data_IF_238047017638
#
_entry.id   IF_238047017638
#
_cell.length_a   1.000
_cell.length_b   1.000
_cell.length_c   1.000
_cell.angle_alpha   90.00
_cell.angle_beta   90.00
_cell.angle_gamma   90.00
#
_symmetry.space_group_name_H-M   'P 1'
#
loop_
_entity.id
_entity.type
_entity.pdbx_description
1 polymer ?
#
# COMPACT_ATOMS: atom_id res chain seq x y z
N UNK A 1 -19.93 -10.63 -30.26
CA UNK A 1 -19.37 -10.36 -29.57
C UNK A 1 -19.35 -9.21 -28.27
N UNK A 2 -18.97 -10.41 -26.86
CA UNK A 2 -19.36 -10.16 -26.08
C UNK A 2 -18.34 -10.84 -24.61
N UNK A 3 -17.62 -9.63 -24.05
CA UNK A 3 -17.09 -10.21 -23.28
C UNK A 3 -17.75 -9.80 -21.90
N UNK A 4 -17.79 -11.25 -21.01
CA UNK A 4 -18.32 -11.84 -19.84
C UNK A 4 -17.64 -10.65 -18.45
N UNK A 5 -18.34 -9.88 -18.31
CA UNK A 5 -18.33 -8.77 -16.20
C UNK A 5 -18.11 -10.42 -15.80
N UNK A 6 -16.72 -10.68 -15.39
CA UNK A 6 -17.07 -11.36 -13.62
C UNK A 6 -16.39 -10.45 -12.83
N UNK A 7 -17.42 -9.73 -12.29
CA UNK A 7 -16.86 -9.19 -10.56
C UNK A 7 -17.62 -10.73 -9.80
N UNK A 8 -16.89 -11.28 -9.02
CA UNK A 8 -16.85 -12.26 -8.06
C UNK A 8 -16.47 -11.29 -7.07
N UNK A 9 -17.41 -11.17 -5.98
CA UNK A 9 -17.37 -10.47 -4.74
C UNK A 9 -18.18 -11.97 -3.71
N UNK A 10 -17.55 -12.38 -3.16
CA UNK A 10 -17.90 -13.14 -1.89
C UNK A 10 -18.39 -12.35 -0.81
N UNK A 11 -19.32 -12.89 0.08
CA UNK A 11 -20.54 -12.38 0.67
C UNK A 11 -19.99 -12.23 2.01
N UNK A 12 -18.98 -12.48 2.49
CA UNK A 12 -18.17 -12.78 3.86
C UNK A 12 -17.54 -11.22 4.52
N UNK A 13 -17.07 -10.53 3.73
CA UNK A 13 -16.23 -9.38 4.24
C UNK A 13 -15.06 -9.63 5.16
N UNK A 14 -14.22 -10.83 4.82
CA UNK A 14 -13.02 -11.22 5.18
C UNK A 14 -11.96 -10.51 4.41
N UNK A 15 -11.24 -9.93 4.78
CA UNK A 15 -10.10 -9.71 3.70
C UNK A 15 -9.11 -10.86 3.89
N UNK A 16 -9.45 -11.86 2.87
CA UNK A 16 -8.36 -13.03 2.91
C UNK A 16 -6.80 -12.44 2.65
N UNK A 17 -6.46 -13.11 3.18
CA UNK A 17 -4.90 -12.28 3.50
C UNK A 17 -4.05 -13.69 2.60
N UNK A 18 -4.85 -13.68 1.53
CA UNK A 18 -4.11 -14.47 0.27
C UNK A 18 -2.68 -14.28 0.11
N UNK A 19 -1.67 -15.51 0.29
CA UNK A 19 -0.73 -14.94 -0.23
C UNK A 19 -0.23 -14.99 -1.38
N UNK A 20 -1.04 -16.04 -2.66
CA UNK A 20 -1.23 -15.86 -3.98
C UNK A 20 -1.38 -14.25 -4.60
N UNK A 21 -2.03 -13.73 -4.21
CA UNK A 21 -2.02 -11.99 -4.13
C UNK A 21 -0.55 -11.65 -4.48
N UNK A 22 0.03 -11.73 -3.41
CA UNK A 22 1.17 -11.27 -3.41
C UNK A 22 2.22 -11.51 -4.63
N UNK A 23 2.32 -13.05 -5.25
CA UNK A 23 3.01 -13.29 -6.33
C UNK A 23 2.86 -12.69 -7.33
N UNK A 24 1.87 -11.70 -7.31
CA UNK A 24 1.69 -10.72 -9.02
C UNK A 24 2.98 -10.05 -9.17
N UNK A 25 3.33 -10.31 -10.11
CA UNK A 25 5.48 -9.65 -10.00
C UNK A 25 5.16 -8.50 -10.00
N UNK A 26 3.84 -7.82 -10.17
CA UNK A 26 3.40 -6.24 -10.24
C UNK A 26 3.79 -6.01 -8.74
N UNK A 27 3.28 -6.25 -8.16
CA UNK A 27 3.55 -6.23 -6.62
C UNK A 27 4.83 -5.90 -5.89
N UNK A 28 5.83 -6.98 -6.48
CA UNK A 28 6.59 -7.16 -5.93
C UNK A 28 7.67 -5.56 -6.14
N UNK A 29 7.61 -5.09 -7.08
CA UNK A 29 8.22 -4.16 -7.72
C UNK A 29 7.61 -2.71 -6.78
N UNK A 30 6.60 -2.52 -6.49
CA UNK A 30 6.13 -1.86 -5.80
C UNK A 30 6.71 -1.62 -4.06
N UNK A 31 7.09 -2.95 -3.77
CA UNK A 31 7.38 -3.34 -2.41
C UNK A 31 9.15 -2.78 -2.39
N UNK A 32 10.00 -3.35 -3.34
CA UNK A 32 11.43 -2.60 -3.58
C UNK A 32 11.38 -1.52 -3.90
N UNK A 33 10.41 -0.61 -4.56
CA UNK A 33 10.30 0.81 -5.05
C UNK A 33 10.49 1.57 -3.25
N UNK A 34 9.17 0.93 -2.69
CA UNK A 34 8.56 1.67 -1.15
C UNK A 34 9.99 1.06 -0.29
N UNK A 35 10.54 0.30 -0.30
CA UNK A 35 12.22 -0.28 0.29
C UNK A 35 13.20 0.64 -0.16
N UNK A 36 13.67 1.13 -1.07
CA UNK A 36 14.58 1.61 -1.55
C UNK A 36 14.39 3.25 -1.03
N UNK A 37 13.19 3.85 -1.00
CA UNK A 37 12.63 4.80 -1.10
C UNK A 37 12.60 5.23 0.74
N UNK A 38 12.00 4.54 1.60
CA UNK A 38 11.74 4.70 2.84
C UNK A 38 11.91 3.11 3.98
N UNK A 39 11.82 3.96 4.94
CA UNK A 39 12.20 2.86 5.90
C UNK A 39 11.27 2.90 6.95
N UNK A 40 10.42 1.79 7.90
CA UNK A 40 9.64 1.89 8.28
C UNK A 40 9.83 2.41 9.57
N UNK A 41 9.27 3.70 10.61
CA UNK A 41 9.45 4.46 11.31
C UNK A 41 8.27 3.53 12.92
N UNK A 42 9.35 3.32 14.17
CA UNK A 42 8.78 2.37 15.27
C UNK A 42 7.39 3.68 16.22
N UNK A 43 8.27 5.25 15.73
CA UNK A 43 7.46 6.14 16.29
C UNK A 43 7.21 7.47 15.92
N UNK A 44 6.29 8.42 15.94
CA UNK A 44 6.74 9.56 15.40
C UNK A 44 7.96 10.71 15.55
N UNK A 45 8.09 10.47 16.75
CA UNK A 45 9.62 10.90 17.30
C UNK A 45 10.86 10.42 16.18
N UNK A 46 10.21 9.56 15.80
CA UNK A 46 11.63 8.63 15.04
C UNK A 46 11.27 8.67 13.75
N UNK A 47 10.13 9.02 13.14
CA UNK A 47 9.78 9.34 11.63
C UNK A 47 10.89 10.67 11.39
N UNK A 48 10.69 10.66 10.75
CA UNK A 48 11.19 11.47 9.36
C UNK A 48 9.94 12.43 8.62
N UNK A 49 9.14 11.55 8.14
CA UNK A 49 8.12 11.95 7.16
C UNK A 49 6.83 11.16 7.66
N UNK A 50 5.55 11.60 7.48
CA UNK A 50 4.39 11.39 7.98
C UNK A 50 3.31 11.55 6.98
N UNK A 51 3.26 10.54 5.83
CA UNK A 51 2.42 10.50 4.70
C UNK A 51 1.30 10.22 4.89
N UNK A 52 -0.08 10.15 4.17
CA UNK A 52 -1.40 9.17 3.81
C UNK A 52 -1.22 8.85 3.14
N UNK A 53 -1.92 7.37 2.68
CA UNK A 53 -1.73 6.33 1.74
C UNK A 53 -2.21 6.66 0.34
N UNK A 54 -2.91 8.16 0.72
CA UNK A 54 -3.07 8.92 -0.43
C UNK A 54 -1.77 9.41 -1.24
N UNK A 55 -1.31 10.46 -0.44
CA UNK A 55 0.32 10.98 -0.62
C UNK A 55 0.94 10.01 -1.47
N UNK A 56 1.20 8.91 -0.43
CA UNK A 56 2.27 8.18 -1.21
C UNK A 56 1.52 7.33 -2.40
N UNK A 57 0.58 7.30 -3.10
CA UNK A 57 -0.05 6.53 -3.91
C UNK A 57 0.12 8.00 -4.99
N UNK A 58 -0.08 8.71 -5.08
CA UNK A 58 0.04 10.17 -5.76
C UNK A 58 1.33 10.39 -6.24
N UNK A 59 2.39 9.93 -5.73
CA UNK A 59 3.86 10.03 -5.65
C UNK A 59 4.42 8.77 -6.57
N UNK A 60 3.87 7.31 -6.17
CA UNK A 60 4.03 6.20 -7.07
C UNK A 60 3.35 6.20 -8.48
N UNK A 61 2.10 6.82 -8.76
CA UNK A 61 1.51 6.81 -10.06
C UNK A 61 2.20 7.77 -10.94
N UNK A 62 2.75 8.92 -10.23
CA UNK A 62 3.46 9.87 -11.17
C UNK A 62 4.44 9.07 -11.97
N UNK A 63 5.18 8.03 -11.46
CA UNK A 63 6.38 7.27 -12.07
C UNK A 63 5.50 5.97 -12.64
N UNK A 64 4.62 5.51 -11.76
CA UNK A 64 4.01 3.65 -12.75
C UNK A 64 2.51 4.60 -12.90
N UNK A 65 2.05 4.98 -13.96
CA UNK A 65 0.81 5.55 -13.79
C UNK A 65 -0.28 4.43 -14.24
N UNK A 66 -1.39 4.05 -13.38
CA UNK A 66 -2.27 3.02 -13.70
C UNK A 66 -1.24 1.78 -13.76
N UNK A 67 -0.46 1.72 -13.01
CA UNK A 67 -0.09 -0.01 -12.45
C UNK A 67 -0.37 -0.68 -11.57
N UNK A 68 -0.35 -0.09 -10.50
CA UNK A 68 -1.08 -0.20 -8.76
C UNK A 68 -2.01 0.53 -8.47
N UNK A 69 -3.04 -0.11 -7.94
CA UNK A 69 -4.19 0.08 -6.96
C UNK A 69 -3.74 0.74 -5.51
N UNK A 70 -4.62 2.01 -4.91
CA UNK A 70 -4.32 1.87 -3.63
C UNK A 70 -4.04 1.03 -2.14
N UNK A 71 -5.01 0.13 -2.62
CA UNK A 71 -4.98 -1.03 -2.15
C UNK A 71 -3.76 -2.12 -2.40
N UNK A 72 -3.24 -2.19 -3.51
CA UNK A 72 -1.91 -2.95 -3.56
C UNK A 72 -0.87 -2.16 -2.82
N UNK A 73 -0.94 -1.13 -2.56
CA UNK A 73 0.16 0.21 -1.95
C UNK A 73 0.31 0.01 -0.80
N UNK A 74 -0.94 0.11 0.22
CA UNK A 74 -1.34 -0.20 1.21
C UNK A 74 -1.14 -1.64 2.11
N UNK A 75 -1.21 -2.76 1.05
CA UNK A 75 -0.52 -3.96 1.45
C UNK A 75 0.57 -3.89 1.74
N UNK A 76 1.43 -3.33 0.33
CA UNK A 76 3.00 -3.23 0.37
C UNK A 76 3.43 -2.94 1.68
N UNK A 77 2.84 -1.84 2.13
CA UNK A 77 3.25 -1.08 2.92
C UNK A 77 3.27 -2.19 4.18
N UNK A 78 2.27 -2.57 4.72
CA UNK A 78 2.32 -3.57 5.55
C UNK A 78 3.23 -5.36 5.56
N UNK A 79 3.89 -5.42 4.06
CA UNK A 79 4.50 -6.42 3.71
C UNK A 79 6.01 -6.03 4.30
N UNK A 80 6.44 -4.73 3.92
CA UNK A 80 7.70 -4.10 4.77
C UNK A 80 7.51 -3.94 5.56
N UNK A 81 6.32 -3.62 6.48
CA UNK A 81 6.06 -3.56 7.88
C UNK A 81 5.87 -2.35 8.39
N UNK A 82 5.49 -1.09 7.50
CA UNK A 82 5.43 -0.36 8.59
C UNK A 82 3.79 -0.59 8.77
N UNK A 83 3.44 0.72 10.05
CA UNK A 83 2.34 0.49 10.39
C UNK A 83 1.24 1.62 10.32
N UNK A 84 0.50 1.42 10.26
CA UNK A 84 -0.69 3.36 10.05
C UNK A 84 -1.03 3.30 10.90
N UNK A 85 -0.68 4.36 11.63
CA UNK A 85 -1.18 5.35 12.71
C UNK A 85 -2.64 6.31 12.80
N UNK A 86 -3.34 5.91 13.64
CA UNK A 86 -4.55 6.96 13.19
C UNK A 86 -4.47 7.98 13.84
N UNK A 87 -4.81 9.04 12.83
CA UNK A 87 -4.94 10.41 13.33
C UNK A 87 -5.92 10.90 13.21
N UNK A 88 -7.00 11.38 14.36
CA UNK A 88 -8.37 11.65 13.69
C UNK A 88 -9.11 10.45 13.92
N UNK A 89 -11.00 11.00 13.30
CA UNK A 89 -11.98 9.99 13.28
C UNK A 89 -11.68 9.14 12.19
N UNK A 90 -10.55 9.09 11.22
CA UNK A 90 -10.85 8.50 9.74
C UNK A 90 -9.38 8.48 8.95
N UNK A 91 -7.99 9.28 9.74
CA UNK A 91 -6.48 9.43 8.58
C UNK A 91 -5.88 8.53 9.39
N UNK A 92 -5.46 7.63 7.90
CA UNK A 92 -4.60 6.56 8.33
C UNK A 92 -3.11 7.36 7.35
N UNK A 93 -2.30 7.65 8.83
CA UNK A 93 -0.64 7.92 8.50
C UNK A 93 0.07 6.90 8.99
N UNK A 94 1.14 7.17 7.35
CA UNK A 94 2.52 5.86 7.70
C UNK A 94 3.54 6.52 8.09
N UNK A 95 4.17 6.28 8.91
CA UNK A 95 5.52 6.75 10.02
C UNK A 95 7.02 6.28 8.97
N UNK A 96 7.12 6.98 8.25
CA UNK A 96 8.54 6.56 7.49
C UNK A 96 9.89 7.70 7.77
N UNK A 97 10.89 7.35 7.48
CA UNK A 97 12.14 7.61 7.84
C UNK A 97 12.70 7.38 6.24
N UNK A 98 13.19 8.75 5.65
CA UNK A 98 13.36 8.72 4.35
C UNK A 98 15.12 8.43 4.43
N UNK A 99 15.43 7.31 3.49
CA UNK A 99 16.81 6.47 3.16
C UNK A 99 17.66 7.58 2.24
#
# INVERSE_FOLDING_TARGET
MSRKSNLFIDEDGELDDDPEQLSNPDVTELIDYIREQYSPADSYKDSTLQLKTDDIYERIIGIYPGKFTKMQLYNALKDVGFKPHNVGDLELVWLLKEL
#
